data_IF_969016607175
#
_entry.id   IF_969016607175
#
_cell.length_a   1.000
_cell.length_b   1.000
_cell.length_c   1.000
_cell.angle_alpha   90.00
_cell.angle_beta   90.00
_cell.angle_gamma   90.00
#
_symmetry.space_group_name_H-M   'P 1'
#
loop_
_entity.id
_entity.type
_entity.pdbx_description
1 polymer ?
#
# COMPACT_ATOMS: atom_id res chain seq x y z
N UNK A 1 -2.49 -13.23 2.23
CA UNK A 1 -3.14 -14.28 2.46
C UNK A 1 -2.36 -15.30 3.45
N UNK A 2 -1.60 -15.94 3.18
CA UNK A 2 -0.32 -17.20 4.03
C UNK A 2 -0.40 -16.18 5.01
N UNK A 3 0.07 -15.00 5.16
CA UNK A 3 0.92 -14.43 6.75
C UNK A 3 -0.40 -13.64 6.98
N UNK A 4 -1.30 -13.36 6.81
CA UNK A 4 -2.88 -13.36 7.37
C UNK A 4 -3.35 -14.31 7.68
N UNK A 5 -3.19 -15.82 7.07
CA UNK A 5 -3.55 -16.75 7.75
C UNK A 5 -2.73 -17.00 8.76
N UNK A 6 -1.01 -17.24 8.64
CA UNK A 6 -0.45 -17.73 9.73
C UNK A 6 -0.44 -16.45 11.39
N UNK A 7 -0.67 -15.03 10.85
CA UNK A 7 -1.17 -14.03 12.01
C UNK A 7 -2.44 -14.56 12.60
N UNK A 8 -3.59 -15.13 12.02
CA UNK A 8 -4.41 -15.54 12.53
C UNK A 8 -4.29 -17.04 13.12
N UNK A 9 -3.86 -18.23 12.47
CA UNK A 9 -3.27 -19.08 13.82
C UNK A 9 -2.50 -18.81 15.01
N UNK A 10 -2.26 -17.56 14.76
CA UNK A 10 -1.27 -17.28 16.00
C UNK A 10 -2.08 -16.17 16.76
N UNK A 11 -3.05 -15.82 16.50
CA UNK A 11 -4.24 -15.05 17.12
C UNK A 11 -5.18 -15.86 18.12
N UNK A 12 -5.74 -15.63 19.27
CA UNK A 12 -6.16 -16.02 20.07
C UNK A 12 -7.20 -16.39 20.12
N UNK A 13 -7.83 -15.91 18.47
CA UNK A 13 -9.25 -16.62 18.29
C UNK A 13 -9.66 -17.65 17.90
N UNK A 14 -8.35 -18.46 17.31
CA UNK A 14 -8.18 -19.48 17.18
C UNK A 14 -8.33 -20.86 18.40
N UNK A 15 -8.20 -20.24 19.67
CA UNK A 15 -8.50 -20.91 20.64
C UNK A 15 -9.80 -21.29 21.21
N UNK A 16 -10.30 -20.45 21.01
CA UNK A 16 -11.61 -20.29 21.41
C UNK A 16 -12.96 -20.65 20.46
N UNK A 17 -13.23 -21.04 19.21
CA UNK A 17 -14.14 -21.18 18.63
C UNK A 17 -13.79 -21.81 17.09
N UNK A 18 -14.64 -23.01 16.39
CA UNK A 18 -14.18 -23.57 14.97
C UNK A 18 -14.87 -22.53 13.86
N UNK A 19 -14.15 -21.40 13.65
CA UNK A 19 -13.80 -19.93 12.96
C UNK A 19 -13.34 -20.14 11.97
N UNK A 20 -13.46 -20.90 10.62
CA UNK A 20 -12.87 -21.06 9.22
C UNK A 20 -12.06 -19.91 8.87
N UNK A 21 -10.51 -20.51 8.64
CA UNK A 21 -9.52 -19.63 8.02
C UNK A 21 -10.02 -18.05 7.46
N UNK A 22 -10.98 -18.27 6.26
CA UNK A 22 -11.24 -17.45 5.41
C UNK A 22 -12.11 -16.11 6.42
N UNK A 23 -12.89 -16.56 7.48
CA UNK A 23 -13.62 -15.42 8.05
C UNK A 23 -12.52 -14.97 9.17
N UNK A 24 -11.30 -15.62 9.53
CA UNK A 24 -10.14 -14.78 10.39
C UNK A 24 -9.79 -13.63 9.68
N UNK A 25 -9.22 -14.13 8.55
CA UNK A 25 -8.41 -13.63 7.49
C UNK A 25 -9.67 -12.40 7.14
N UNK A 26 -10.74 -12.25 7.02
CA UNK A 26 -11.76 -10.63 6.95
C UNK A 26 -11.71 -10.53 8.05
N UNK A 27 -11.85 -11.13 9.14
CA UNK A 27 -11.86 -10.13 10.14
C UNK A 27 -10.84 -8.99 10.70
N UNK A 28 -9.43 -9.91 9.76
CA UNK A 28 -8.27 -9.39 10.22
C UNK A 28 -8.54 -8.27 9.05
N UNK A 29 -8.37 -7.71 8.05
CA UNK A 29 -8.37 -7.07 7.04
C UNK A 29 -9.78 -5.89 7.23
N UNK A 30 -10.76 -6.61 8.03
CA UNK A 30 -11.93 -5.79 8.03
C UNK A 30 -11.82 -4.40 9.21
N UNK A 31 -10.98 -5.52 10.36
CA UNK A 31 -10.43 -4.72 11.40
C UNK A 31 -8.86 -3.84 11.27
N UNK A 32 -8.55 -4.27 10.67
CA UNK A 32 -7.11 -3.47 10.09
C UNK A 32 -6.22 -3.80 11.24
N UNK A 33 -6.07 -4.88 11.55
CA UNK A 33 -5.32 -5.66 12.76
C UNK A 33 -3.80 -5.09 12.58
N UNK A 34 -3.83 -4.27 13.52
CA UNK A 34 -2.09 -3.64 14.08
C UNK A 34 -0.92 -4.46 13.64
N UNK A 35 -0.98 -5.62 14.12
CA UNK A 35 -0.01 -6.71 13.08
C UNK A 35 -0.04 -7.03 12.15
N UNK A 36 -1.23 -6.90 11.23
CA UNK A 36 -1.10 -7.37 10.04
C UNK A 36 -0.65 -5.92 9.51
N UNK A 37 -0.95 -5.16 9.49
CA UNK A 37 -0.91 -3.14 9.16
C UNK A 37 1.16 -3.37 9.24
N UNK A 38 1.52 -3.81 10.61
CA UNK A 38 2.85 -3.51 10.56
C UNK A 38 3.50 -4.63 9.88
N UNK A 39 3.08 -5.61 9.48
CA UNK A 39 3.98 -6.59 8.45
C UNK A 39 3.74 -6.70 7.52
N UNK A 40 3.01 -5.51 6.92
CA UNK A 40 2.56 -4.89 5.33
C UNK A 40 3.55 -3.65 5.58
N UNK A 41 3.70 -3.21 6.08
CA UNK A 41 4.76 -1.67 6.23
C UNK A 41 6.16 -2.46 5.92
N UNK A 42 6.52 -3.52 6.64
CA UNK A 42 7.70 -4.22 6.88
C UNK A 42 8.25 -4.60 5.31
N UNK A 43 7.52 -5.36 4.56
CA UNK A 43 7.30 -6.08 3.49
C UNK A 43 7.36 -4.77 2.45
N UNK A 44 6.60 -3.85 2.52
CA UNK A 44 6.67 -2.28 1.81
C UNK A 44 8.36 -1.94 1.20
N UNK A 45 8.43 -1.99 2.85
CA UNK A 45 9.32 -1.27 3.22
C UNK A 45 11.20 -2.16 2.33
N UNK A 46 10.79 -3.44 2.30
CA UNK A 46 11.90 -4.69 1.58
C UNK A 46 11.78 -4.26 0.38
N UNK A 47 10.67 -3.95 -0.16
CA UNK A 47 9.95 -3.55 -1.62
C UNK A 47 10.98 -2.14 -2.08
N UNK A 48 10.60 -1.43 -1.33
CA UNK A 48 11.58 -0.16 -1.66
C UNK A 48 13.66 -0.60 -1.91
N UNK A 49 13.60 -1.43 -1.17
CA UNK A 49 15.45 -1.64 -1.41
C UNK A 49 15.74 -1.40 -2.74
N UNK A 50 14.54 -1.93 -3.49
CA UNK A 50 15.32 -2.21 -5.14
C UNK A 50 14.92 -0.89 -5.94
N UNK A 51 14.44 0.29 -5.36
CA UNK A 51 14.34 1.54 -6.15
C UNK A 51 15.37 2.06 -5.71
N UNK A 52 15.75 2.85 -6.68
CA UNK A 52 16.69 4.37 -7.18
C UNK A 52 16.47 5.39 -6.57
N UNK A 53 17.53 6.21 -5.77
CA UNK A 53 17.12 7.52 -5.53
C UNK A 53 16.33 8.56 -6.38
N UNK A 54 16.26 8.67 -7.28
CA UNK A 54 15.36 8.96 -8.34
C UNK A 54 13.99 8.59 -8.50
N UNK A 55 14.17 7.31 -8.32
CA UNK A 55 12.26 6.83 -8.28
C UNK A 55 11.45 7.04 -7.12
N UNK A 56 12.50 6.66 -5.50
CA UNK A 56 12.08 7.28 -4.43
C UNK A 56 11.54 8.98 -4.87
N UNK A 57 12.29 9.17 -5.44
CA UNK A 57 12.14 10.72 -4.88
C UNK A 57 10.41 11.65 -6.07
N UNK A 58 10.37 10.68 -6.96
CA UNK A 58 9.30 10.97 -8.22
C UNK A 58 7.86 9.93 -7.02
N UNK A 59 8.07 8.69 -6.41
CA UNK A 59 7.50 8.64 -5.68
C UNK A 59 6.67 9.45 -4.58
N UNK A 60 7.56 10.01 -4.00
CA UNK A 60 7.46 10.98 -2.84
C UNK A 60 7.19 12.09 -3.32
N UNK A 61 7.44 12.90 -4.82
CA UNK A 61 6.67 13.84 -5.33
C UNK A 61 5.24 13.86 -5.42
N UNK A 62 5.15 12.33 -6.69
CA UNK A 62 3.71 12.43 -6.13
C UNK A 62 2.59 12.21 -5.21
N UNK A 63 2.66 11.43 -4.30
CA UNK A 63 2.82 11.56 -2.90
C UNK A 63 2.15 12.54 -1.99
N UNK A 64 3.12 13.57 -1.95
CA UNK A 64 2.78 15.04 -1.47
C UNK A 64 2.08 15.70 -2.45
N UNK A 65 1.55 16.15 -3.72
CA UNK A 65 0.59 16.52 -4.63
C UNK A 65 -0.80 15.58 -3.90
N UNK A 66 -0.59 14.08 -3.68
CA UNK A 66 -1.64 13.70 -3.30
C UNK A 66 -2.05 14.08 -2.15
N UNK A 67 -1.53 13.91 -1.10
CA UNK A 67 -1.52 14.38 0.16
C UNK A 67 -2.41 15.90 0.25
N UNK A 68 -1.31 16.35 -0.74
CA UNK A 68 -2.14 17.93 -0.60
C UNK A 68 -3.45 18.39 -1.34
N UNK A 69 -3.82 17.27 -2.14
CA UNK A 69 -5.55 17.60 -2.61
C UNK A 69 -6.44 16.70 -1.71
N UNK A 70 -5.77 15.55 -0.84
CA UNK A 70 -6.89 15.15 0.00
C UNK A 70 -6.90 16.33 1.28
N UNK A 71 -6.07 16.48 1.48
CA UNK A 71 -6.20 17.78 2.34
C UNK A 71 -7.15 19.37 1.76
N UNK A 72 -7.22 19.57 0.67
CA UNK A 72 -8.24 20.00 0.02
C UNK A 72 -9.28 19.51 -0.04
N UNK A 73 -9.86 18.46 -0.06
CA UNK A 73 -11.07 17.89 -0.08
C UNK A 73 -11.62 17.83 1.22
N UNK A 74 -11.41 17.56 2.42
CA UNK A 74 -11.18 17.36 4.03
C UNK A 74 -11.29 18.88 4.22
N UNK A 75 -11.67 20.31 3.18
CA UNK A 75 -11.26 21.28 4.12
C UNK A 75 -12.85 21.89 4.25
N UNK A 76 -13.55 22.59 5.15
CA UNK A 76 -15.20 22.62 5.55
C UNK A 76 -15.05 24.30 4.68
N UNK A 77 -14.41 24.87 4.24
CA UNK A 77 -14.48 26.80 3.63
C UNK A 77 -13.73 26.08 1.93
N UNK A 78 -14.44 26.10 1.13
CA UNK A 78 -14.04 25.68 -0.12
C UNK A 78 -13.64 27.28 -1.23
N UNK A 79 -13.95 28.28 -1.09
CA UNK A 79 -13.81 29.46 -1.69
C UNK A 79 -12.32 29.48 -1.40
N UNK A 80 -11.06 29.52 -1.98
CA UNK A 80 -9.95 30.19 -2.26
C UNK A 80 -9.94 29.91 -3.80
N UNK A 81 -10.37 31.41 -4.47
CA UNK A 81 -9.73 32.02 -5.29
C UNK A 81 -8.42 31.86 -5.76
N UNK A 82 -7.79 30.43 -5.56
CA UNK A 82 -6.13 30.51 -5.87
C UNK A 82 -6.15 29.48 -7.10
N UNK A 83 -6.21 30.30 -8.61
CA UNK A 83 -6.09 29.99 -9.52
C UNK A 83 -4.29 29.70 -9.79
N UNK A 84 -3.60 30.10 -8.95
CA UNK A 84 -1.95 29.62 -9.12
C UNK A 84 -1.74 28.35 -8.53
N UNK A 85 -2.42 27.98 -7.27
CA UNK A 85 -2.32 26.83 -6.33
C UNK A 85 -2.94 25.69 -7.33
N UNK A 86 -4.28 25.73 -7.83
CA UNK A 86 -4.59 24.62 -8.97
C UNK A 86 -4.06 24.45 -10.15
N UNK A 87 -3.47 25.69 -11.12
CA UNK A 87 -2.43 25.12 -11.84
C UNK A 87 -1.26 24.56 -11.85
N UNK A 88 -1.01 25.02 -10.07
CA UNK A 88 0.08 24.21 -9.80
C UNK A 88 0.27 22.82 -9.76
N UNK A 89 -0.73 22.54 -9.05
CA UNK A 89 -1.32 21.40 -8.89
C UNK A 89 -1.49 20.60 -10.21
N UNK A 90 -1.90 21.06 -11.10
CA UNK A 90 -2.57 20.09 -12.32
C UNK A 90 -1.22 20.05 -13.05
N UNK A 91 -0.28 21.16 -13.22
CA UNK A 91 0.85 21.16 -13.95
C UNK A 91 1.79 19.82 -12.90
N UNK A 92 1.94 19.96 -11.81
CA UNK A 92 2.81 18.72 -10.48
C UNK A 92 2.38 17.82 -10.94
N UNK A 93 0.47 17.34 -11.18
CA UNK A 93 0.35 16.08 -11.70
C UNK A 93 0.71 15.74 -12.71
N UNK A 94 0.55 16.28 -14.33
CA UNK A 94 1.53 16.32 -14.98
C UNK A 94 2.39 15.84 -15.21
N UNK A 95 3.39 16.23 -14.38
CA UNK A 95 4.88 16.13 -14.44
C UNK A 95 5.24 14.79 -13.63
N UNK A 96 4.66 14.40 -12.95
CA UNK A 96 5.02 13.40 -11.58
C UNK A 96 4.49 12.20 -12.12
N UNK A 97 3.29 12.29 -12.78
CA UNK A 97 2.64 11.04 -13.92
C UNK A 97 3.89 10.94 -14.64
N UNK A 98 4.21 11.78 -15.50
CA UNK A 98 5.46 11.22 -16.69
C UNK A 98 6.55 10.62 -15.81
N UNK A 99 7.45 11.13 -14.93
CA UNK A 99 8.83 10.38 -14.47
C UNK A 99 7.70 9.55 -13.78
N UNK A 100 7.27 9.47 -13.10
CA UNK A 100 6.55 7.82 -12.60
C UNK A 100 6.54 6.54 -13.74
N UNK A 101 6.32 7.33 -14.79
CA UNK A 101 6.23 6.64 -16.24
C UNK A 101 7.26 5.82 -16.88
N UNK A 102 8.65 6.16 -15.81
CA UNK A 102 9.83 5.94 -16.18
C UNK A 102 10.24 4.18 -15.52
N UNK A 103 9.43 4.62 -14.20
CA UNK A 103 9.75 3.49 -13.10
C UNK A 103 9.07 2.70 -13.34
N UNK A 104 9.11 1.00 -12.54
CA UNK A 104 8.29 0.52 -12.60
C UNK A 104 7.33 0.71 -11.42
N UNK A 105 6.30 0.34 -11.50
CA UNK A 105 4.98 0.72 -10.49
C UNK A 105 4.91 -0.16 -9.34
N UNK A 106 4.88 0.63 -8.18
CA UNK A 106 5.16 -0.43 -6.70
C UNK A 106 4.43 -1.45 -6.14
N UNK A 107 3.06 -1.47 -6.91
CA UNK A 107 2.62 -2.94 -7.31
C UNK A 107 3.31 -4.19 -8.20
N UNK A 108 3.99 -3.79 -8.83
CA UNK A 108 5.26 -4.64 -9.89
C UNK A 108 6.04 -4.99 -8.74
N UNK A 109 6.84 -3.97 -7.90
CA UNK A 109 7.85 -4.51 -7.08
C UNK A 109 7.53 -5.58 -5.77
N UNK A 110 6.40 -5.23 -5.04
CA UNK A 110 5.56 -5.51 -4.16
C UNK A 110 5.09 -7.08 -4.52
N UNK A 111 4.82 -7.23 -6.17
CA UNK A 111 3.91 -8.79 -6.53
C UNK A 111 5.62 -9.38 -6.47
N UNK A 112 6.82 -9.24 -6.66
CA UNK A 112 7.93 -9.46 -6.94
C UNK A 112 8.72 -9.73 -5.64
N UNK A 113 8.14 -9.06 -4.80
CA UNK A 113 8.66 -9.45 -3.16
C UNK A 113 8.20 -10.74 -2.60
N UNK A 114 6.76 -10.76 -2.91
CA UNK A 114 5.55 -11.91 -3.00
C UNK A 114 6.04 -13.37 -3.73
N UNK A 115 6.71 -13.00 -4.92
CA UNK A 115 6.88 -14.38 -5.39
C UNK A 115 7.12 -15.80 -5.47
N UNK A 116 8.29 -15.37 -4.29
CA UNK A 116 8.51 -16.71 -3.78
C UNK A 116 7.76 -17.19 -2.90
N UNK A 117 6.79 -16.70 -2.07
CA UNK A 117 6.03 -16.99 -1.05
C UNK A 117 4.82 -17.52 -1.62
N UNK A 118 4.36 -17.25 -2.74
CA UNK A 118 3.27 -17.53 -3.69
C UNK A 118 3.58 -19.13 -4.25
N UNK A 119 5.06 -19.21 -5.02
CA UNK A 119 5.48 -20.30 -5.40
C UNK A 119 5.60 -21.43 -4.33
N UNK A 120 5.79 -21.00 -3.00
CA UNK A 120 5.90 -22.39 -2.19
C UNK A 120 4.96 -22.90 -1.69
N UNK A 121 3.80 -21.81 -2.36
CA UNK A 121 2.04 -22.48 -1.51
C UNK A 121 1.65 -22.80 -2.77
N UNK A 122 1.93 -23.11 -3.84
CA UNK A 122 1.70 -23.58 -5.27
C UNK A 122 2.03 -24.85 -4.87
N UNK A 123 3.33 -24.74 -4.47
CA UNK A 123 3.86 -26.31 -4.40
C UNK A 123 3.48 -27.35 -3.50
N UNK A 124 3.11 -26.36 -2.63
CA UNK A 124 2.24 -27.40 -1.37
C UNK A 124 1.16 -27.84 -1.33
N UNK A 125 0.43 -27.33 -2.56
CA UNK A 125 -0.79 -27.56 -2.32
C UNK A 125 -0.91 -28.25 -4.00
N UNK A 126 0.20 -28.91 -4.54
CA UNK A 126 0.16 -30.07 -5.59
C UNK A 126 0.85 -31.05 -4.77
#
# INVERSE_FOLDING_TARGET
MRRAKELASKSDLVKSTRVTSDEMVRHLIESEDRKLVEQIHKDLKASFEAYSNEALAALLADKRVRDYKESLMLREVWDTRAWGTTVWIIERDRQNKAELAEFPPLEEALARHYLQTIASVMQQAA
#
